data_IF_905119272690
#
_entry.id   IF_905119272690
#
_cell.length_a   1.000
_cell.length_b   1.000
_cell.length_c   1.000
_cell.angle_alpha   90.00
_cell.angle_beta   90.00
_cell.angle_gamma   90.00
#
_symmetry.space_group_name_H-M   'P 1'
#
loop_
_entity.id
_entity.type
_entity.pdbx_description
1 polymer ?
#
# COMPACT_ATOMS: atom_id res chain seq x y z
N UNK A 1 -1.50 -67.85 59.77
CA UNK A 1 -1.60 -66.13 59.74
C UNK A 1 -0.28 -65.76 59.95
N UNK A 2 -0.48 -64.21 59.64
CA UNK A 2 0.18 -63.07 59.78
C UNK A 2 0.87 -63.44 58.00
N UNK A 3 0.39 -62.02 57.50
CA UNK A 3 0.86 -61.54 56.35
C UNK A 3 2.25 -60.77 56.51
N UNK A 4 3.51 -60.85 55.61
CA UNK A 4 4.59 -59.93 55.00
C UNK A 4 4.88 -59.41 53.80
N UNK A 5 4.26 -58.58 53.78
CA UNK A 5 4.34 -58.14 52.13
C UNK A 5 5.87 -57.02 52.26
N UNK A 6 6.61 -57.62 51.31
CA UNK A 6 7.80 -56.39 50.84
C UNK A 6 8.18 -56.71 49.51
N UNK A 7 7.71 -55.50 48.73
CA UNK A 7 7.72 -54.86 47.49
C UNK A 7 8.87 -54.15 47.51
N UNK A 8 10.31 -54.40 46.12
CA UNK A 8 10.75 -53.39 45.69
C UNK A 8 12.18 -54.38 44.93
N UNK A 9 11.98 -54.32 43.34
CA UNK A 9 11.79 -53.32 42.37
C UNK A 9 12.77 -53.58 41.17
N UNK A 10 11.76 -53.97 40.15
CA UNK A 10 12.49 -54.05 38.91
C UNK A 10 12.79 -52.92 37.99
N UNK A 11 14.05 -52.67 38.11
CA UNK A 11 15.15 -51.42 37.45
C UNK A 11 14.89 -51.01 36.20
N UNK A 12 13.90 -50.86 35.66
CA UNK A 12 13.61 -50.58 34.28
C UNK A 12 14.62 -49.10 33.84
N UNK A 13 15.57 -49.67 33.06
CA UNK A 13 16.60 -48.52 32.43
C UNK A 13 15.99 -48.27 31.32
N UNK A 14 14.68 -47.32 31.22
CA UNK A 14 14.44 -46.41 29.99
C UNK A 14 15.76 -45.23 29.83
N UNK A 15 16.43 -45.80 29.01
CA UNK A 15 17.39 -44.96 28.02
C UNK A 15 16.34 -44.05 26.49
N UNK A 16 15.76 -42.49 27.21
CA UNK A 16 15.28 -41.81 26.70
C UNK A 16 15.98 -41.60 25.64
N UNK A 17 16.46 -41.66 24.26
CA UNK A 17 16.57 -41.39 22.67
C UNK A 17 16.45 -39.59 22.90
N UNK A 18 17.20 -38.92 23.77
CA UNK A 18 16.54 -36.97 23.02
C UNK A 18 17.29 -36.98 21.98
N UNK A 19 16.28 -37.80 20.66
CA UNK A 19 16.84 -36.53 19.38
C UNK A 19 15.96 -35.05 19.52
N UNK A 20 17.64 -34.69 20.04
CA UNK A 20 17.67 -32.96 19.59
C UNK A 20 17.32 -32.91 18.04
N UNK A 21 15.71 -32.68 17.79
CA UNK A 21 15.33 -31.90 16.01
C UNK A 21 16.14 -30.21 17.04
N UNK A 22 16.87 -30.06 16.30
CA UNK A 22 17.37 -28.73 16.52
C UNK A 22 16.44 -28.13 14.97
N UNK A 23 15.11 -28.05 15.40
CA UNK A 23 14.61 -27.10 14.16
C UNK A 23 14.89 -25.81 14.50
N UNK A 24 15.79 -25.80 13.37
CA UNK A 24 16.17 -24.47 12.25
C UNK A 24 14.43 -23.38 12.78
N UNK A 25 14.45 -22.92 13.96
CA UNK A 25 13.39 -21.78 13.59
C UNK A 25 13.85 -21.14 12.58
N UNK A 26 12.53 -20.98 11.88
CA UNK A 26 12.53 -19.93 10.50
C UNK A 26 12.86 -18.38 10.91
N UNK A 27 14.04 -18.12 10.39
CA UNK A 27 14.73 -16.85 11.15
C UNK A 27 13.51 -15.75 11.08
N UNK A 28 13.04 -15.21 12.43
CA UNK A 28 11.63 -14.60 12.24
C UNK A 28 12.40 -13.25 11.26
N UNK A 29 11.58 -12.74 10.12
CA UNK A 29 12.53 -11.78 9.13
C UNK A 29 12.53 -10.89 10.74
N UNK A 30 13.08 -10.26 10.90
CA UNK A 30 12.98 -9.12 12.03
C UNK A 30 12.44 -8.08 11.41
N UNK A 31 11.29 -7.31 12.06
CA UNK A 31 10.79 -5.79 11.26
C UNK A 31 11.53 -4.98 11.21
N UNK A 32 11.45 -4.46 9.83
CA UNK A 32 12.10 -3.38 9.27
C UNK A 32 11.05 -2.19 9.91
N UNK A 33 11.96 -1.41 11.00
CA UNK A 33 11.05 -0.31 11.97
C UNK A 33 11.86 1.08 11.50
N UNK A 34 11.29 2.70 11.99
CA UNK A 34 11.65 3.77 12.28
C UNK A 34 10.99 4.69 12.31
N UNK A 35 11.61 5.96 12.69
CA UNK A 35 10.93 6.81 13.50
C UNK A 35 11.15 8.08 12.79
N UNK A 36 10.07 8.75 11.83
CA UNK A 36 9.49 9.97 10.71
C UNK A 36 10.31 9.25 9.14
N UNK A 37 11.35 9.86 9.28
CA UNK A 37 11.92 9.04 7.81
C UNK A 37 13.81 9.36 8.49
N UNK A 38 14.04 8.21 8.10
CA UNK A 38 15.79 8.13 8.27
C UNK A 38 16.30 8.43 6.95
N UNK A 39 16.61 9.50 6.29
CA UNK A 39 16.71 9.49 5.24
C UNK A 39 18.62 9.37 5.15
N UNK A 40 19.14 8.94 3.85
CA UNK A 40 20.33 8.78 3.97
C UNK A 40 20.38 9.93 3.18
N UNK A 41 21.35 11.26 3.80
CA UNK A 41 21.40 12.64 3.49
C UNK A 41 22.87 12.55 2.48
N UNK A 42 23.17 13.04 1.39
CA UNK A 42 24.22 13.53 0.68
C UNK A 42 25.46 14.04 1.72
N UNK A 43 25.18 14.49 2.84
CA UNK A 43 26.08 15.30 3.74
C UNK A 43 25.39 15.59 4.93
N UNK A 44 26.09 15.66 6.34
CA UNK A 44 25.64 16.53 7.52
C UNK A 44 25.05 17.64 7.83
N UNK A 45 25.77 18.26 6.49
CA UNK A 45 25.58 19.86 6.39
C UNK A 45 24.09 20.14 5.73
N UNK A 46 23.56 19.22 4.57
CA UNK A 46 22.52 19.26 3.81
C UNK A 46 21.30 18.94 4.79
N UNK A 47 21.86 17.86 5.44
CA UNK A 47 20.88 16.99 6.85
C UNK A 47 20.52 18.31 7.93
N UNK A 48 21.39 19.36 8.54
CA UNK A 48 21.51 20.15 9.38
C UNK A 48 20.53 21.61 8.51
N UNK A 49 21.10 21.87 7.29
CA UNK A 49 20.52 23.12 6.18
C UNK A 49 18.92 22.86 6.20
N UNK A 50 18.60 21.44 5.79
CA UNK A 50 17.31 21.09 5.64
C UNK A 50 16.40 21.10 6.98
N UNK A 51 17.06 20.45 8.32
CA UNK A 51 16.39 20.77 9.36
C UNK A 51 15.92 22.20 10.30
N UNK A 52 16.93 23.06 9.36
CA UNK A 52 17.14 24.58 10.21
C UNK A 52 15.93 25.26 8.93
N UNK A 53 15.83 24.81 7.79
CA UNK A 53 15.03 25.80 6.86
C UNK A 53 13.95 25.20 6.70
N UNK A 54 13.51 24.07 7.76
CA UNK A 54 12.22 23.76 7.95
C UNK A 54 11.90 22.30 6.71
N UNK A 55 12.70 22.50 5.45
CA UNK A 55 12.44 21.44 4.94
C UNK A 55 12.30 20.05 5.06
N UNK A 56 12.72 19.75 6.25
CA UNK A 56 12.97 18.43 6.78
C UNK A 56 12.23 18.92 8.57
N UNK A 57 11.09 17.92 8.73
CA UNK A 57 10.64 18.09 9.91
C UNK A 57 9.86 16.72 9.95
N UNK A 58 10.66 15.93 10.53
CA UNK A 58 10.70 14.12 10.76
C UNK A 58 9.21 13.91 11.33
N UNK A 59 8.87 14.43 12.27
CA UNK A 59 7.44 14.64 12.99
C UNK A 59 6.16 14.12 11.01
N UNK A 60 6.59 15.11 10.56
CA UNK A 60 5.57 15.27 9.19
C UNK A 60 5.76 13.99 8.29
N UNK A 61 7.29 13.60 7.91
CA UNK A 61 7.17 12.76 7.42
C UNK A 61 6.37 10.58 7.93
N UNK A 62 5.33 10.79 7.04
CA UNK A 62 4.80 9.21 7.04
C UNK A 62 4.57 8.68 5.96
N UNK A 63 5.31 7.05 6.06
CA UNK A 63 5.05 6.19 4.79
C UNK A 63 3.39 5.69 4.88
N UNK A 64 2.71 5.83 3.98
CA UNK A 64 1.49 5.10 3.58
C UNK A 64 1.60 4.19 2.70
N UNK A 65 2.62 3.95 1.81
CA UNK A 65 2.33 2.75 0.68
C UNK A 65 3.60 2.20 0.23
N UNK A 66 3.31 0.82 0.11
CA UNK A 66 4.98 -0.09 0.38
C UNK A 66 4.67 -0.72 -1.15
N UNK A 67 5.61 -1.20 -2.20
CA UNK A 67 5.80 -2.50 -2.87
C UNK A 67 7.07 -2.70 -2.75
N UNK A 68 7.05 -4.17 -2.75
CA UNK A 68 8.32 -4.70 -2.67
C UNK A 68 9.02 -5.64 -4.27
N UNK A 69 10.20 -5.11 -4.52
CA UNK A 69 10.90 -5.62 -5.72
C UNK A 69 11.98 -6.57 -5.16
N UNK A 70 12.08 -7.51 -5.26
CA UNK A 70 13.79 -8.63 -4.86
C UNK A 70 14.14 -8.70 -3.41
N UNK A 71 15.04 -7.62 -3.06
CA UNK A 71 15.37 -7.20 -2.38
C UNK A 71 15.03 -5.83 -1.39
N UNK A 72 14.62 -4.92 -2.23
CA UNK A 72 14.12 -3.31 -1.47
C UNK A 72 12.93 -3.29 -1.14
N UNK A 73 12.19 -2.14 -0.55
CA UNK A 73 10.71 -2.16 -0.37
C UNK A 73 10.70 -0.44 -0.71
N UNK A 74 10.00 -0.17 -1.80
CA UNK A 74 9.86 0.90 -2.32
C UNK A 74 8.51 1.66 -1.85
N UNK A 75 8.85 2.86 -0.90
CA UNK A 75 7.74 3.29 0.30
C UNK A 75 7.26 4.90 -0.49
N UNK A 76 5.82 5.02 -0.44
CA UNK A 76 5.44 6.73 -0.69
C UNK A 76 5.44 7.32 0.62
N UNK A 77 6.27 8.54 0.87
CA UNK A 77 6.08 9.09 1.88
C UNK A 77 5.36 10.90 1.22
N UNK A 78 3.96 10.74 1.34
CA UNK A 78 3.24 12.01 0.63
C UNK A 78 3.57 13.18 1.47
N UNK A 79 4.06 14.64 0.17
CA UNK A 79 3.26 15.63 0.57
C UNK A 79 2.66 15.92 1.75
N UNK A 80 2.22 15.65 3.12
CA UNK A 80 1.00 16.22 3.57
C UNK A 80 0.91 17.10 4.36
N UNK A 81 1.78 17.32 4.95
CA UNK A 81 2.48 18.49 5.80
C UNK A 81 3.69 19.48 5.22
N UNK A 82 4.06 19.90 5.62
CA UNK A 82 5.88 20.64 4.98
C UNK A 82 6.45 20.23 5.80
N UNK A 83 7.62 20.11 4.96
CA UNK A 83 9.04 19.38 5.94
C UNK A 83 9.01 17.94 5.37
N UNK A 84 8.59 17.73 4.18
CA UNK A 84 8.75 16.03 3.65
C UNK A 84 9.67 16.19 2.57
N UNK A 85 11.11 15.54 2.84
CA UNK A 85 12.00 16.05 1.70
C UNK A 85 12.16 14.79 0.11
N UNK A 86 11.79 13.73 0.55
CA UNK A 86 11.35 12.97 -0.40
C UNK A 86 10.16 12.24 -0.44
N UNK A 87 9.53 12.19 -1.55
CA UNK A 87 7.95 11.48 -1.29
C UNK A 87 8.20 10.09 -1.77
N UNK A 88 9.27 9.49 -2.48
CA UNK A 88 9.34 8.33 -2.77
C UNK A 88 11.16 8.20 -2.67
N UNK A 89 11.53 6.81 -1.87
CA UNK A 89 12.24 6.82 -1.05
C UNK A 89 12.19 5.05 -1.28
N UNK A 90 13.54 4.60 -1.09
CA UNK A 90 13.57 2.69 -0.59
C UNK A 90 14.37 2.94 0.28
N UNK A 91 14.13 1.45 0.63
CA UNK A 91 14.78 0.90 1.69
C UNK A 91 15.34 -0.84 1.67
N UNK A 92 16.47 -1.39 1.94
CA UNK A 92 17.02 -2.85 2.14
C UNK A 92 16.41 -3.57 3.21
N UNK A 93 15.45 -4.66 2.55
CA UNK A 93 14.69 -5.63 3.40
C UNK A 93 15.63 -6.63 4.27
N UNK A 94 16.90 -6.36 3.92
CA UNK A 94 18.60 -7.17 4.57
C UNK A 94 19.12 -6.24 5.25
N UNK A 95 18.44 -5.39 5.93
CA UNK A 95 19.03 -4.47 7.15
C UNK A 95 19.60 -4.47 8.11
N UNK A 96 20.42 -5.20 9.22
CA UNK A 96 20.76 -5.30 10.20
C UNK A 96 20.43 -4.59 11.32
N UNK A 97 20.03 -3.49 10.72
CA UNK A 97 20.23 -2.15 11.89
C UNK A 97 18.84 -1.83 12.17
N UNK A 98 18.97 -1.80 13.75
CA UNK A 98 17.90 -0.97 14.60
C UNK A 98 16.64 -0.19 14.06
N UNK A 99 17.21 0.54 12.92
CA UNK A 99 16.70 1.47 12.47
C UNK A 99 16.88 1.52 11.32
N UNK A 100 15.84 1.48 10.36
CA UNK A 100 15.91 1.56 8.40
C UNK A 100 16.10 2.78 7.85
N UNK A 101 17.11 2.29 7.27
CA UNK A 101 17.57 3.67 6.35
C UNK A 101 16.68 4.04 5.07
N UNK A 102 16.09 5.38 4.93
CA UNK A 102 15.66 5.86 3.60
C UNK A 102 16.42 6.95 2.64
N UNK A 103 16.82 5.60 1.40
CA UNK A 103 17.15 6.62 0.26
C UNK A 103 16.30 7.14 -0.65
N UNK A 104 16.12 8.19 -0.80
CA UNK A 104 15.61 9.03 -2.00
C UNK A 104 15.66 8.02 -3.21
N UNK A 105 14.87 7.83 -3.82
CA UNK A 105 14.69 6.94 -4.98
C UNK A 105 14.06 7.86 -6.52
N UNK A 106 14.66 7.60 -7.61
CA UNK A 106 16.04 6.92 -7.75
C UNK A 106 17.03 7.93 -7.19
N UNK A 107 16.99 9.16 -6.88
CA UNK A 107 17.85 9.88 -6.03
C UNK A 107 17.31 11.39 -5.75
N UNK A 108 18.12 12.02 -4.73
CA UNK A 108 17.47 13.36 -4.59
C UNK A 108 17.43 14.66 -5.22
N UNK A 109 17.80 14.58 -6.52
CA UNK A 109 17.62 15.17 -7.29
C UNK A 109 16.02 14.66 -8.33
N UNK A 110 15.15 14.53 -7.73
CA UNK A 110 14.34 13.62 -8.31
C UNK A 110 13.09 14.03 -7.07
N UNK A 111 13.84 14.10 -6.30
CA UNK A 111 12.75 15.46 -5.76
C UNK A 111 12.43 16.08 -5.24
N UNK A 112 13.64 17.17 -5.70
CA UNK A 112 13.35 18.97 -5.79
C UNK A 112 11.92 19.20 -6.17
N UNK A 113 11.36 20.07 -5.25
CA UNK A 113 9.76 20.55 -5.61
C UNK A 113 10.07 21.54 -6.82
N UNK A 114 11.01 22.20 -7.04
CA UNK A 114 11.16 23.30 -8.24
C UNK A 114 11.15 23.16 -8.98
N UNK A 115 11.11 21.84 -9.73
CA UNK A 115 10.93 21.31 -11.23
C UNK A 115 9.91 20.54 -12.04
N UNK A 116 9.92 20.83 -12.88
CA UNK A 116 8.89 20.63 -13.47
C UNK A 116 9.04 18.27 -13.67
N UNK A 117 9.47 18.45 -13.81
CA UNK A 117 10.87 17.12 -14.08
C UNK A 117 10.53 16.40 -13.41
N UNK A 118 10.94 16.41 -11.78
CA UNK A 118 10.84 16.25 -10.61
C UNK A 118 9.36 15.70 -9.73
N UNK A 119 9.49 14.94 -8.63
CA UNK A 119 8.49 14.37 -7.90
C UNK A 119 7.41 15.45 -6.78
N UNK A 120 6.59 15.60 -7.42
CA UNK A 120 6.06 16.98 -6.67
C UNK A 120 5.45 16.69 -5.10
N UNK A 121 4.47 15.09 -5.44
CA UNK A 121 3.67 14.73 -4.64
C UNK A 121 3.34 13.05 -4.92
N UNK A 122 4.28 12.18 -4.32
CA UNK A 122 4.08 10.51 -4.74
C UNK A 122 2.59 10.47 -3.65
N UNK A 123 1.66 9.91 -4.24
CA UNK A 123 0.85 9.25 -3.27
C UNK A 123 0.05 7.89 -3.29
N UNK A 124 0.28 7.25 -4.46
CA UNK A 124 0.63 6.19 -4.56
C UNK A 124 1.19 5.37 -5.25
N UNK A 125 1.90 4.12 -5.65
CA UNK A 125 2.38 3.19 -6.43
C UNK A 125 1.84 1.88 -6.48
N UNK A 126 2.23 1.41 -7.69
CA UNK A 126 2.12 -0.27 -7.94
C UNK A 126 3.42 -0.56 -8.68
N UNK A 127 3.61 -1.70 -8.23
CA UNK A 127 4.73 -2.46 -9.23
C UNK A 127 4.78 -3.47 -10.03
N UNK A 128 4.72 -3.33 -11.11
CA UNK A 128 4.43 -4.15 -12.29
C UNK A 128 4.69 -5.38 -12.61
N UNK A 129 3.89 -6.63 -13.33
CA UNK A 129 4.88 -7.88 -13.82
C UNK A 129 6.20 -7.57 -14.02
N UNK A 130 6.97 -6.08 -14.89
CA UNK A 130 7.87 -6.06 -15.51
C UNK A 130 9.09 -5.35 -14.74
N UNK A 131 8.86 -5.41 -13.39
CA UNK A 131 9.62 -4.97 -12.68
C UNK A 131 9.58 -3.46 -13.16
N UNK A 132 8.37 -2.67 -13.56
CA UNK A 132 8.23 -1.21 -13.40
C UNK A 132 7.45 -0.70 -12.07
N UNK A 133 7.77 0.50 -11.35
CA UNK A 133 7.37 1.09 -10.23
C UNK A 133 6.28 2.30 -10.53
N UNK A 134 5.28 2.02 -11.17
CA UNK A 134 4.15 3.24 -11.54
C UNK A 134 3.90 3.97 -10.17
N UNK A 135 4.16 5.31 -10.11
CA UNK A 135 3.86 6.74 -9.41
C UNK A 135 2.99 7.37 -9.57
N UNK A 136 1.93 7.65 -8.99
CA UNK A 136 0.96 8.56 -8.74
C UNK A 136 1.29 9.73 -8.07
N UNK A 137 1.76 10.56 -9.09
CA UNK A 137 2.23 12.49 -8.74
C UNK A 137 0.91 13.42 -8.76
N UNK A 138 0.28 13.51 -7.70
CA UNK A 138 -1.02 14.80 -7.79
C UNK A 138 -0.39 16.09 -8.61
N UNK A 139 1.02 16.38 -8.19
CA UNK A 139 1.84 17.92 -8.33
C UNK A 139 0.72 18.53 -7.61
N UNK A 140 0.12 18.22 -5.80
CA UNK A 140 -0.44 19.13 -4.83
C UNK A 140 0.59 18.95 -3.72
N UNK A 141 1.33 19.47 -2.68
CA UNK A 141 1.59 19.54 -1.74
C UNK A 141 0.70 19.65 -0.80
N UNK A 142 1.29 19.79 0.90
CA UNK A 142 0.19 20.32 1.90
C UNK A 142 -1.13 19.73 2.38
N UNK A 143 -1.49 18.61 1.32
CA UNK A 143 -2.50 18.43 1.61
C UNK A 143 -3.73 18.22 2.54
N UNK A 144 -2.80 18.15 3.98
CA UNK A 144 -3.57 17.72 4.78
C UNK A 144 -3.65 19.11 5.61
N UNK A 145 -2.71 20.23 5.19
CA UNK A 145 -2.90 21.48 5.76
C UNK A 145 -3.34 22.65 4.81
N UNK A 146 -2.49 23.40 3.89
CA UNK A 146 -3.35 24.50 3.28
C UNK A 146 -2.35 23.75 2.06
N UNK A 147 -3.31 23.19 1.20
CA UNK A 147 -2.88 22.38 -0.51
C UNK A 147 -2.20 23.59 -1.09
N UNK A 148 -1.29 22.94 -1.79
CA UNK A 148 -1.06 23.80 -2.60
C UNK A 148 -0.26 23.46 -4.25
N UNK A 149 -0.72 24.04 -5.04
CA UNK A 149 -0.85 23.14 -6.58
C UNK A 149 0.80 23.37 -6.97
N UNK A 150 1.62 23.06 -7.49
CA UNK A 150 3.04 23.09 -7.99
C UNK A 150 3.42 22.21 -9.32
N UNK A 151 2.64 21.26 -9.43
CA UNK A 151 2.17 20.66 -10.80
C UNK A 151 0.72 20.17 -11.41
N UNK A 152 1.44 19.66 -12.81
CA UNK A 152 0.22 19.06 -13.35
C UNK A 152 0.45 17.23 -12.56
N UNK A 153 -1.13 16.82 -12.34
CA UNK A 153 -1.14 15.49 -12.06
C UNK A 153 -0.61 14.46 -13.06
N UNK A 154 0.31 13.10 -12.50
CA UNK A 154 0.66 12.56 -13.69
C UNK A 154 1.03 11.15 -13.33
N UNK A 155 1.12 10.09 -14.22
CA UNK A 155 1.72 8.90 -13.87
C UNK A 155 3.41 8.77 -14.31
N UNK A 156 4.07 8.48 -13.67
CA UNK A 156 6.10 8.11 -13.67
C UNK A 156 6.10 6.80 -13.57
N UNK A 157 6.28 5.88 -14.65
CA UNK A 157 6.64 4.81 -14.79
C UNK A 157 8.47 4.93 -14.54
N UNK A 158 8.87 4.23 -13.27
CA UNK A 158 10.33 3.76 -13.48
C UNK A 158 10.92 2.56 -13.56
N UNK A 159 11.72 2.37 -14.03
CA UNK A 159 12.68 1.25 -14.10
C UNK A 159 13.26 0.73 -12.66
N UNK A 160 13.25 -0.14 -11.48
CA UNK A 160 13.29 -0.64 -10.31
C UNK A 160 14.73 -0.82 -10.05
N UNK A 161 15.00 -1.14 -11.31
CA UNK A 161 16.83 -1.12 -11.28
C UNK A 161 17.27 0.05 -11.55
N UNK A 162 17.38 0.70 -12.70
CA UNK A 162 17.93 1.56 -13.21
C UNK A 162 17.91 2.76 -12.43
N UNK A 163 16.56 3.05 -12.04
CA UNK A 163 15.67 4.38 -11.72
C UNK A 163 15.66 5.13 -12.64
N UNK A 164 15.49 4.86 -14.43
CA UNK A 164 14.81 5.40 -15.24
C UNK A 164 13.38 5.85 -15.14
N UNK A 165 13.37 7.13 -15.47
CA UNK A 165 11.85 7.20 -15.96
C UNK A 165 11.42 6.73 -17.51
N UNK A 166 10.90 5.64 -17.28
CA UNK A 166 10.80 4.92 -18.53
C UNK A 166 9.39 5.19 -19.24
N UNK A 167 8.62 5.77 -18.77
CA UNK A 167 7.17 6.56 -18.92
C UNK A 167 6.78 7.25 -17.94
N UNK A 168 5.79 8.84 -18.89
CA UNK A 168 5.04 9.52 -18.07
C UNK A 168 3.49 9.61 -18.56
N UNK A 169 2.79 9.65 -18.19
CA UNK A 169 1.26 9.92 -18.33
C UNK A 169 0.76 11.46 -17.95
N UNK A 170 0.41 12.15 -19.01
CA UNK A 170 0.26 12.97 -17.98
C UNK A 170 -1.67 12.76 -17.86
N UNK A 171 -2.41 13.81 -17.15
CA UNK A 171 -3.70 13.38 -16.44
C UNK A 171 -4.15 14.95 -16.43
N UNK A 172 -3.55 16.11 -16.67
CA UNK A 172 -4.61 17.59 -16.61
C UNK A 172 -5.55 17.28 -17.45
N UNK A 173 -5.37 16.77 -18.69
CA UNK A 173 -6.92 16.50 -19.26
C UNK A 173 -8.33 15.67 -19.00
N UNK A 174 -7.81 15.02 -17.92
CA UNK A 174 -8.19 13.79 -16.92
C UNK A 174 -9.03 14.41 -15.87
N UNK A 175 -8.66 15.90 -15.60
CA UNK A 175 -9.26 15.90 -14.35
C UNK A 175 -9.54 17.23 -14.50
N UNK A 176 -9.98 17.74 -13.30
CA UNK A 176 -10.40 19.30 -12.74
C UNK A 176 -9.80 20.18 -11.76
N UNK A 177 -10.26 21.28 -11.68
CA UNK A 177 -9.40 21.81 -10.56
C UNK A 177 -9.98 21.35 -9.14
N UNK A 178 -11.36 20.63 -9.37
CA UNK A 178 -11.48 19.56 -7.59
C UNK A 178 -11.47 18.58 -7.76
N UNK A 179 -10.49 17.66 -9.05
CA UNK A 179 -10.16 16.25 -8.58
C UNK A 179 -9.25 15.92 -7.11
N UNK A 180 -9.75 14.89 -6.75
CA UNK A 180 -8.90 14.17 -5.59
C UNK A 180 -8.34 12.90 -5.98
N UNK A 181 -6.96 12.72 -6.92
CA UNK A 181 -6.38 11.36 -7.23
C UNK A 181 -5.89 10.79 -6.06
N UNK A 182 -6.02 9.16 -5.70
CA UNK A 182 -5.55 8.86 -4.53
C UNK A 182 -4.67 7.78 -4.67
N UNK A 183 -5.42 6.60 -5.59
CA UNK A 183 -4.77 5.09 -6.12
C UNK A 183 -5.35 5.43 -7.19
N UNK A 184 -3.82 4.07 -7.36
CA UNK A 184 -3.00 3.50 -8.52
C UNK A 184 -2.97 2.46 -8.55
N UNK A 185 -3.95 1.58 -9.85
CA UNK A 185 -3.67 0.56 -10.65
C UNK A 185 -3.61 0.30 -11.86
N UNK A 186 -2.40 -0.95 -12.10
CA UNK A 186 -2.19 -1.20 -13.37
C UNK A 186 -2.34 -2.74 -13.73
N UNK A 187 -3.07 -2.49 -14.85
CA UNK A 187 -3.55 -3.88 -15.44
C UNK A 187 -2.97 -4.07 -16.93
N UNK A 188 -3.25 -5.64 -17.38
CA UNK A 188 -2.76 -5.99 -18.32
C UNK A 188 -3.53 -7.09 -18.99
N UNK A 189 -4.09 -6.70 -20.25
CA UNK A 189 -4.88 -7.69 -20.84
C UNK A 189 -4.02 -9.25 -21.08
N UNK A 190 -4.68 -10.15 -21.32
CA UNK A 190 -4.13 -11.41 -21.61
C UNK A 190 -3.16 -11.88 -23.03
N UNK A 191 -3.43 -10.47 -24.28
CA UNK A 191 -2.83 -9.89 -24.90
C UNK A 191 -1.44 -8.86 -24.68
N UNK A 192 -1.31 -8.31 -23.52
CA UNK A 192 -0.18 -7.51 -22.70
C UNK A 192 -0.62 -6.12 -23.00
N UNK A 193 -1.57 -5.89 -22.94
CA UNK A 193 -2.24 -4.25 -23.33
C UNK A 193 -1.85 -3.80 -21.52
N UNK A 194 -1.60 -2.83 -21.62
CA UNK A 194 -1.16 -2.17 -20.25
C UNK A 194 -2.34 -0.66 -20.54
N UNK A 195 -2.90 -1.15 -19.36
CA UNK A 195 -3.91 -0.29 -18.84
C UNK A 195 -3.88 0.45 -17.29
N UNK A 196 -4.22 2.21 -17.11
CA UNK A 196 -3.88 2.08 -15.89
C UNK A 196 -5.39 2.57 -15.57
N UNK A 197 -5.52 2.65 -14.11
CA UNK A 197 -6.87 2.95 -13.75
C UNK A 197 -6.62 3.79 -12.13
N UNK A 198 -7.32 5.37 -12.48
CA UNK A 198 -7.03 6.15 -11.40
C UNK A 198 -8.10 6.36 -10.53
N UNK A 199 -8.18 6.21 -9.04
CA UNK A 199 -9.28 6.84 -8.74
C UNK A 199 -9.43 8.53 -8.56
N UNK A 200 -10.54 8.99 -9.32
CA UNK A 200 -10.54 10.25 -8.69
C UNK A 200 -12.15 10.52 -7.62
N UNK A 201 -11.96 10.73 -6.17
CA UNK A 201 -13.02 10.49 -5.05
C UNK A 201 -13.98 11.97 -5.07
N UNK A 202 -13.07 13.18 -5.83
CA UNK A 202 -13.62 14.24 -5.39
C UNK A 202 -14.62 14.09 -6.64
N UNK A 203 -14.36 13.80 -7.80
CA UNK A 203 -15.37 13.79 -9.10
C UNK A 203 -15.76 12.59 -9.57
N UNK A 204 -16.04 11.91 -9.00
CA UNK A 204 -16.72 10.92 -8.64
C UNK A 204 -16.49 9.81 -10.30
N UNK A 205 -15.35 9.86 -10.20
CA UNK A 205 -14.79 8.84 -11.53
C UNK A 205 -13.89 8.33 -10.99
N UNK A 206 -13.41 7.12 -12.26
CA UNK A 206 -12.30 6.45 -12.38
C UNK A 206 -11.99 6.59 -13.62
N UNK A 207 -10.42 7.65 -13.76
CA UNK A 207 -9.75 7.58 -14.90
C UNK A 207 -9.39 5.95 -15.76
N UNK A 208 -9.34 5.80 -16.32
CA UNK A 208 -9.06 4.64 -17.68
C UNK A 208 -7.92 5.50 -18.78
N UNK A 209 -6.56 5.24 -18.64
CA UNK A 209 -5.76 5.31 -19.32
C UNK A 209 -5.16 3.98 -19.92
N UNK A 210 -5.24 3.97 -21.68
CA UNK A 210 -4.50 2.81 -22.42
C UNK A 210 -3.41 3.42 -23.19
N UNK A 211 -2.44 2.26 -22.23
CA UNK A 211 -1.19 2.59 -22.62
C UNK A 211 -0.61 2.67 -23.82
N UNK A 212 -1.03 1.68 -24.87
CA UNK A 212 -0.76 1.44 -26.12
C UNK A 212 -1.42 2.43 -27.28
N UNK A 213 -3.03 2.83 -26.61
CA UNK A 213 -3.04 4.07 -27.48
C UNK A 213 -2.83 5.58 -27.22
N UNK A 214 -2.43 5.73 -26.00
CA UNK A 214 -1.67 6.62 -25.56
C UNK A 214 -2.62 7.74 -24.95
N UNK A 215 -3.50 7.55 -24.45
CA UNK A 215 -5.16 7.89 -24.35
C UNK A 215 -5.72 7.62 -23.22
N UNK A 216 -6.21 8.37 -22.61
CA UNK A 216 -7.17 8.42 -21.60
C UNK A 216 -8.68 8.91 -21.57
N UNK A 217 -9.56 8.49 -20.45
CA UNK A 217 -11.11 8.89 -20.43
C UNK A 217 -11.60 8.93 -18.50
N UNK A 218 -12.64 9.30 -18.59
CA UNK A 218 -13.53 9.50 -17.53
C UNK A 218 -14.40 8.19 -17.05
N UNK A 219 -14.49 7.27 -16.64
CA UNK A 219 -15.63 6.72 -16.32
C UNK A 219 -16.19 7.25 -14.84
N UNK A 220 -17.35 8.24 -15.00
CA UNK A 220 -18.46 8.68 -14.47
C UNK A 220 -19.15 7.22 -13.09
N UNK A 221 -18.87 7.73 -12.18
CA UNK A 221 -19.55 6.50 -11.39
C UNK A 221 -20.95 6.40 -11.13
N UNK A 222 -21.85 5.32 -11.26
CA UNK A 222 -23.30 5.67 -10.90
C UNK A 222 -24.15 6.22 -10.18
N UNK A 223 -24.71 7.03 -9.57
CA UNK A 223 -25.54 7.12 -8.62
C UNK A 223 -25.43 6.35 -6.90
N UNK A 224 -25.54 5.19 -6.94
CA UNK A 224 -25.98 3.85 -6.44
C UNK A 224 -24.68 4.05 -5.61
N UNK A 225 -23.16 4.01 -6.21
CA UNK A 225 -22.07 4.12 -6.03
C UNK A 225 -21.48 5.12 -5.19
N UNK A 226 -22.04 6.37 -5.09
CA UNK A 226 -22.00 7.68 -4.43
C UNK A 226 -22.70 7.77 -3.31
N UNK A 227 -23.82 6.88 -3.06
CA UNK A 227 -24.83 7.66 -2.40
C UNK A 227 -25.02 6.92 -1.06
N UNK A 228 -24.69 8.74 -0.35
CA UNK A 228 -23.54 8.07 1.07
C UNK A 228 -22.64 9.28 1.01
N UNK A 229 -22.06 9.71 -0.34
CA UNK A 229 -20.91 10.38 -0.29
C UNK A 229 -21.44 12.16 0.02
N UNK A 230 -21.32 12.32 1.46
CA UNK A 230 -21.71 13.88 2.24
C UNK A 230 -20.62 14.32 1.80
N UNK A 231 -18.87 14.01 1.34
CA UNK A 231 -18.05 15.01 1.20
C UNK A 231 -16.94 15.14 0.27
N UNK A 232 -16.39 16.05 -0.38
CA UNK A 232 -15.57 16.28 -1.43
C UNK A 232 -14.27 15.39 -0.95
N UNK A 233 -14.08 15.33 0.57
CA UNK A 233 -12.87 14.74 0.99
C UNK A 233 -12.70 13.05 1.72
N UNK A 234 -13.58 12.80 1.02
CA UNK A 234 -13.85 11.27 1.16
C UNK A 234 -12.61 10.08 0.22
N UNK A 235 -12.68 9.11 0.70
CA UNK A 235 -11.65 8.41 -0.35
C UNK A 235 -11.73 7.61 -1.25
N UNK A 236 -12.03 7.09 -2.27
CA UNK A 236 -12.10 6.18 -3.28
C UNK A 236 -10.97 5.27 -3.35
N UNK A 237 -11.38 3.85 -2.89
CA UNK A 237 -10.20 2.67 -3.25
C UNK A 237 -10.55 2.38 -4.28
N UNK A 238 -9.91 1.40 -4.89
CA UNK A 238 -9.32 0.63 -6.08
C UNK A 238 -8.93 -0.69 -5.42
N UNK A 239 -9.72 -1.72 -5.33
CA UNK A 239 -8.21 -3.01 -5.73
C UNK A 239 -8.71 -3.73 -6.84
N UNK A 240 -7.93 -4.48 -7.61
CA UNK A 240 -7.71 -4.76 -8.81
C UNK A 240 -7.44 -6.72 -8.66
N UNK A 241 -8.39 -7.48 -8.81
CA UNK A 241 -8.39 -8.96 -8.31
C UNK A 241 -8.46 -9.39 -9.99
N UNK A 242 -7.26 -10.09 -9.89
CA UNK A 242 -7.11 -11.37 -11.06
C UNK A 242 -7.82 -12.78 -10.24
N UNK A 243 -8.90 -12.92 -11.33
CA UNK A 243 -10.21 -14.17 -10.64
C UNK A 243 -9.54 -15.46 -11.60
N UNK A 244 -9.63 -16.67 -11.02
CA UNK A 244 -9.37 -17.92 -11.56
C UNK A 244 -9.67 -18.14 -12.95
N UNK A 245 -10.78 -17.56 -13.87
CA UNK A 245 -11.03 -17.48 -15.14
C UNK A 245 -10.62 -16.74 -15.75
N UNK A 246 -9.29 -16.25 -15.24
CA UNK A 246 -8.36 -14.78 -16.09
C UNK A 246 -9.25 -14.16 -16.38
N UNK A 247 -10.03 -13.49 -16.36
CA UNK A 247 -11.06 -11.84 -15.93
C UNK A 247 -9.97 -11.00 -14.90
N UNK A 248 -10.09 -9.82 -15.25
CA UNK A 248 -9.78 -8.84 -13.90
C UNK A 248 -11.02 -8.00 -13.82
N UNK A 249 -10.99 -8.01 -12.44
CA UNK A 249 -12.09 -7.48 -12.01
C UNK A 249 -11.65 -6.16 -10.85
N UNK A 250 -11.96 -4.78 -11.57
CA UNK A 250 -11.90 -4.02 -10.76
C UNK A 250 -12.72 -3.63 -9.48
N UNK A 251 -12.42 -3.77 -8.00
CA UNK A 251 -13.10 -3.39 -7.04
C UNK A 251 -12.88 -2.42 -6.44
N UNK A 252 -13.95 -1.41 -5.62
CA UNK A 252 -14.01 -0.32 -5.70
C UNK A 252 -14.87 -0.05 -4.44
N UNK A 253 -14.82 1.19 -3.69
CA UNK A 253 -15.53 1.40 -2.82
C UNK A 253 -15.10 3.35 -2.21
N UNK A 254 -16.02 3.71 -1.76
CA UNK A 254 -15.83 5.05 -1.02
C UNK A 254 -15.57 4.68 0.50
N UNK A 255 -14.84 5.35 1.27
CA UNK A 255 -14.91 4.97 3.12
C UNK A 255 -16.51 5.20 3.77
N UNK A 256 -16.64 6.21 3.14
CA UNK A 256 -18.20 6.71 3.58
C UNK A 256 -19.51 5.61 3.26
N UNK A 257 -19.00 5.12 1.84
CA UNK A 257 -20.39 4.35 1.78
C UNK A 257 -20.23 3.11 2.21
N UNK A 258 -21.61 2.40 2.65
CA UNK A 258 -21.54 1.07 2.82
C UNK A 258 -21.92 0.29 2.27
N UNK A 259 -21.50 -0.43 0.96
CA UNK A 259 -21.36 -1.65 -0.03
C UNK A 259 -19.97 -1.36 -0.92
N UNK A 260 -19.82 -2.64 -1.40
CA UNK A 260 -18.52 -2.99 -2.13
C UNK A 260 -19.29 -3.00 -3.65
N UNK A 261 -18.65 -2.39 -4.69
CA UNK A 261 -19.10 -2.55 -6.46
C UNK A 261 -17.85 -2.86 -7.29
N UNK A 262 -18.19 -3.87 -7.98
CA UNK A 262 -16.84 -4.10 -9.13
C UNK A 262 -17.58 -3.53 -10.40
N UNK A 263 -16.39 -3.57 -11.23
CA UNK A 263 -16.76 -3.73 -12.37
C UNK A 263 -15.29 -4.52 -13.38
N UNK A 264 -16.04 -5.69 -14.06
CA UNK A 264 -14.85 -5.79 -15.30
C UNK A 264 -14.28 -5.25 -16.14
N UNK A 265 -13.10 -5.56 -16.10
CA UNK A 265 -12.16 -4.31 -16.54
C UNK A 265 -12.44 -4.44 -17.93
N UNK A 266 -12.80 -5.82 -18.82
CA UNK A 266 -13.00 -5.78 -19.81
C UNK A 266 -14.08 -4.33 -20.83
N UNK A 267 -14.88 -4.40 -20.02
CA UNK A 267 -15.86 -2.80 -19.94
C UNK A 267 -15.35 -1.56 -19.73
N UNK A 268 -14.18 -1.35 -19.13
CA UNK A 268 -13.30 -0.35 -18.88
C UNK A 268 -12.04 0.18 -20.26
N UNK A 269 -12.10 -1.35 -20.60
CA UNK A 269 -10.68 -1.69 -21.53
C UNK A 269 -11.17 -1.08 -22.43
N UNK A 270 -12.53 -1.45 -22.93
CA UNK A 270 -13.24 -1.33 -24.35
C UNK A 270 -14.04 -0.05 -24.20
N UNK A 271 -14.01 1.06 -23.61
CA UNK A 271 -14.75 1.65 -23.06
C UNK A 271 -16.20 1.30 -23.21
N UNK A 272 -17.28 0.55 -22.87
CA UNK A 272 -18.46 0.46 -23.18
C UNK A 272 -19.39 1.09 -22.35
N UNK A 273 -20.02 1.83 -23.15
CA UNK A 273 -20.96 3.04 -22.40
C UNK A 273 -22.48 2.30 -21.85
N UNK A 274 -22.53 0.92 -22.39
CA UNK A 274 -23.38 -0.44 -21.71
C UNK A 274 -22.47 -1.00 -20.28
N UNK A 275 -21.51 -0.28 -20.15
CA UNK A 275 -20.65 -1.07 -18.75
C UNK A 275 -21.55 -1.19 -17.82
N UNK A 276 -22.03 -2.25 -16.48
CA UNK A 276 -22.56 -2.39 -15.28
C UNK A 276 -21.75 -2.43 -14.60
N UNK A 277 -21.98 -1.71 -13.32
CA UNK A 277 -21.33 -1.55 -12.10
C UNK A 277 -22.04 -2.91 -11.04
N UNK A 278 -21.20 -3.63 -10.51
CA UNK A 278 -22.25 -4.52 -9.96
C UNK A 278 -21.94 -4.10 -8.09
N UNK A 279 -23.18 -4.52 -7.97
CA UNK A 279 -23.09 -4.35 -6.17
C UNK A 279 -22.83 -5.73 -5.59
N UNK A 280 -21.28 -5.70 -5.08
CA UNK A 280 -21.09 -7.04 -3.93
C UNK A 280 -21.68 -7.08 -2.79
N UNK A 281 -22.37 -5.88 -2.61
CA UNK A 281 -23.11 -6.04 -1.09
C UNK A 281 -22.74 -5.12 0.22
N UNK A 282 -23.13 -5.36 1.34
CA UNK A 282 -23.00 -4.35 2.85
C UNK A 282 -22.10 -4.54 2.56
N UNK A 283 -20.90 -3.44 3.06
CA UNK A 283 -19.85 -3.50 4.04
C UNK A 283 -19.87 -3.97 5.54
N UNK A 284 -19.62 -4.76 6.15
CA UNK A 284 -20.06 -5.11 7.97
C UNK A 284 -19.68 -4.16 8.52
N UNK A 285 -18.85 -2.90 7.96
CA UNK A 285 -18.31 -1.52 8.85
C UNK A 285 -17.39 -0.81 7.47
N UNK A 286 -16.76 0.29 7.99
CA UNK A 286 -16.29 1.09 6.94
C UNK A 286 -14.72 0.06 6.46
N UNK A 287 -14.32 0.30 5.53
CA UNK A 287 -13.32 -0.75 5.27
C UNK A 287 -12.07 0.53 4.72
N UNK A 288 -10.65 0.00 4.23
CA UNK A 288 -9.68 0.50 4.56
C UNK A 288 -9.16 -0.45 3.67
N UNK A 289 -9.06 -0.32 2.36
CA UNK A 289 -8.41 -1.09 0.92
C UNK A 289 -6.73 -0.79 1.30
N UNK A 290 -5.99 -1.90 1.69
CA UNK A 290 -4.98 -1.93 1.74
C UNK A 290 -3.71 -2.63 0.77
N UNK A 291 -4.52 -3.16 0.04
CA UNK A 291 -3.68 -3.89 -1.09
C UNK A 291 -3.95 -5.13 -1.77
N UNK A 292 -3.34 -5.53 -2.81
CA UNK A 292 -3.85 -7.23 -3.41
C UNK A 292 -2.67 -7.95 -3.11
N UNK A 293 -3.04 -9.22 -3.40
CA UNK A 293 -1.76 -10.19 -3.67
C UNK A 293 -1.18 -10.23 -5.06
N UNK A 294 -1.68 -9.32 -5.50
CA UNK A 294 -2.02 -8.86 -7.53
C UNK A 294 -2.67 -10.65 -7.55
N UNK A 295 -2.88 -11.67 -7.74
CA UNK A 295 -4.00 -12.63 -7.71
C UNK A 295 -5.54 -12.12 -7.43
N UNK A 296 -5.97 -12.98 -7.10
CA UNK A 296 -7.46 -13.18 -6.35
C UNK A 296 -7.86 -12.43 -4.93
N UNK A 297 -6.76 -11.94 -4.09
CA UNK A 297 -7.00 -11.59 -2.73
C UNK A 297 -6.63 -10.07 -2.54
N UNK A 298 -7.88 -9.62 -1.85
CA UNK A 298 -7.92 -8.33 -1.69
C UNK A 298 -7.72 -7.99 0.05
N UNK A 299 -7.02 -7.08 0.41
CA UNK A 299 -6.32 -7.26 2.00
C UNK A 299 -6.91 -5.55 2.48
N UNK A 300 -7.60 -5.77 3.68
CA UNK A 300 -8.26 -4.74 4.35
C UNK A 300 -8.71 -4.77 5.45
N UNK A 301 -8.71 -3.24 6.25
CA UNK A 301 -9.01 -3.49 7.70
C UNK A 301 -10.45 -2.46 7.53
N UNK A 302 -11.08 -2.65 9.18
CA UNK A 302 -12.12 -1.65 9.32
C UNK A 302 -10.89 -0.36 10.01
N UNK A 303 -12.16 0.74 9.78
CA UNK A 303 -11.68 1.99 9.89
C UNK A 303 -11.38 2.39 11.44
N UNK A 304 -10.02 2.73 12.15
CA UNK A 304 -10.05 2.89 13.30
C UNK A 304 -9.33 1.48 14.17
N UNK A 305 -9.58 0.53 13.24
CA UNK A 305 -9.11 -0.94 13.87
C UNK A 305 -8.17 -1.46 12.98
N UNK A 306 -6.80 -2.19 13.84
CA UNK A 306 -5.78 -2.63 13.73
C UNK A 306 -5.32 -4.00 12.56
N UNK A 307 -6.55 -4.61 13.59
CA UNK A 307 -6.59 -6.40 12.39
C UNK A 307 -6.91 -5.88 11.17
N UNK A 308 -6.01 -6.65 10.06
CA UNK A 308 -5.84 -6.87 8.60
C UNK A 308 -6.54 -8.08 8.35
N UNK A 309 -7.88 -7.88 7.31
CA UNK A 309 -8.43 -9.07 6.85
C UNK A 309 -8.06 -9.45 5.43
N UNK A 310 -8.26 -10.46 4.89
CA UNK A 310 -7.37 -11.23 3.21
C UNK A 310 -9.51 -11.37 2.95
N UNK A 311 -9.40 -11.11 1.91
CA UNK A 311 -10.73 -11.66 0.93
C UNK A 311 -10.26 -12.51 -0.34
N UNK A 312 -10.58 -13.35 -0.29
CA UNK A 312 -10.33 -13.84 -1.94
C UNK A 312 -12.21 -13.81 -2.75
N UNK A 313 -11.27 -12.61 -3.64
CA UNK A 313 -12.74 -12.24 -4.59
C UNK A 313 -13.36 -13.63 -5.71
N UNK A 314 -12.91 -14.72 -5.40
CA UNK A 314 -13.38 -15.53 -6.38
C UNK A 314 -14.45 -16.11 -5.68
N UNK A 315 -14.89 -15.53 -3.75
CA UNK A 315 -15.63 -15.78 -2.86
C UNK A 315 -17.10 -14.75 -3.11
N UNK A 316 -18.10 -14.88 -2.62
CA UNK A 316 -18.87 -13.82 -2.55
C UNK A 316 -18.81 -13.03 -1.77
N UNK A 317 -18.59 -11.49 -1.25
CA UNK A 317 -18.53 -10.18 -0.36
C UNK A 317 -19.12 -10.59 0.57
N UNK A 318 -18.81 -11.37 1.80
CA UNK A 318 -19.80 -11.57 2.87
C UNK A 318 -18.94 -12.04 3.81
N UNK A 319 -18.72 -11.79 4.93
CA UNK A 319 -18.14 -11.64 6.53
C UNK A 319 -17.17 -13.35 6.51
N UNK A 320 -17.82 -14.23 6.75
CA UNK A 320 -17.73 -15.33 6.45
C UNK A 320 -16.40 -15.91 5.80
N UNK A 321 -16.38 -15.22 4.50
CA UNK A 321 -15.22 -15.41 3.89
C UNK A 321 -14.35 -14.35 3.85
N UNK A 322 -14.64 -13.82 4.95
CA UNK A 322 -13.37 -12.63 5.42
C UNK A 322 -11.85 -13.45 6.65
N UNK A 323 -11.08 -13.74 6.06
CA UNK A 323 -10.14 -14.63 6.73
C UNK A 323 -8.53 -13.24 7.66
N UNK A 324 -9.27 -13.05 8.93
CA UNK A 324 -7.95 -12.72 9.81
C UNK A 324 -6.44 -12.94 9.32
N UNK A 325 -5.77 -12.10 8.63
CA UNK A 325 -4.56 -12.40 8.46
C UNK A 325 -3.40 -11.87 9.50
N UNK A 326 -3.90 -10.72 10.22
CA UNK A 326 -3.38 -9.92 11.11
C UNK A 326 -4.23 -9.97 12.57
N UNK A 327 -3.68 -9.66 13.63
CA UNK A 327 -4.44 -9.12 14.67
C UNK A 327 -3.09 -8.57 15.90
N UNK A 328 -3.63 -7.20 15.47
CA UNK A 328 -2.85 -6.37 16.79
C UNK A 328 -2.90 -6.91 18.03
N UNK A 329 -1.53 -6.94 18.67
CA UNK A 329 -1.14 -7.51 19.71
C UNK A 329 -1.05 -6.21 20.71
N UNK A 330 -1.64 -5.31 21.21
CA UNK A 330 -0.92 -4.29 22.34
C UNK A 330 -0.25 -2.96 21.44
N UNK A 331 -0.04 -2.78 20.46
CA UNK A 331 0.48 -1.58 19.41
C UNK A 331 -0.73 -0.77 19.12
N UNK A 332 -0.50 0.34 19.14
CA UNK A 332 -1.71 1.60 18.60
C UNK A 332 -1.62 1.85 17.24
N UNK A 333 -1.09 1.10 16.63
CA UNK A 333 -0.45 0.76 15.26
C UNK A 333 -2.10 0.74 14.33
N UNK A 334 -1.69 1.21 13.15
CA UNK A 334 -3.29 1.20 11.75
C UNK A 334 -2.03 0.76 10.54
N UNK A 335 -2.24 -0.48 10.02
CA UNK A 335 -2.39 -0.98 8.43
C UNK A 335 -2.27 0.24 7.36
N UNK A 336 -1.36 0.72 6.60
CA UNK A 336 -1.99 1.76 5.25
C UNK A 336 -1.28 1.01 4.54
N UNK A 337 -0.65 -0.15 4.28
CA UNK A 337 -0.50 -1.02 2.97
C UNK A 337 -0.14 -2.38 3.36
N UNK A 338 -1.08 -3.38 2.13
CA UNK A 338 -0.31 -4.53 2.47
C UNK A 338 0.63 -4.99 0.64
N UNK A 339 1.74 -5.36 0.87
CA UNK A 339 2.57 -5.39 -0.44
C UNK A 339 2.53 -7.00 -0.61
N UNK A 340 2.80 -8.12 -1.62
CA UNK A 340 3.42 -9.28 -2.04
C UNK A 340 4.77 -8.65 -2.11
N UNK A 341 5.63 -9.91 -1.19
CA UNK A 341 6.60 -10.33 -1.13
C UNK A 341 6.62 -11.66 -2.28
N UNK A 342 6.68 -11.72 -3.55
CA UNK A 342 6.79 -13.10 -4.50
C UNK A 342 8.64 -13.48 -4.07
N UNK A 343 9.12 -12.85 -3.96
CA UNK A 343 10.38 -13.77 -3.54
C UNK A 343 10.89 -14.55 -2.79
N UNK A 344 9.70 -14.15 -1.29
CA UNK A 344 9.64 -15.24 -0.16
C UNK A 344 8.89 -16.02 0.32
N UNK A 345 7.74 -15.68 -0.85
CA UNK A 345 6.75 -16.15 -0.89
C UNK A 345 5.55 -15.86 0.11
N UNK A 346 5.66 -14.53 0.83
CA UNK A 346 4.81 -13.46 1.97
C UNK A 346 4.15 -12.48 1.33
N UNK A 347 3.34 -11.72 2.17
CA UNK A 347 2.91 -10.34 2.40
C UNK A 347 3.51 -9.52 3.44
N UNK A 348 3.74 -8.65 3.06
CA UNK A 348 4.26 -7.29 3.61
C UNK A 348 3.40 -6.31 4.16
N UNK A 349 3.40 -6.09 5.89
CA UNK A 349 2.54 -5.21 6.34
C UNK A 349 3.32 -4.13 6.50
N UNK A 350 2.76 -2.69 5.99
CA UNK A 350 3.23 -1.09 6.34
C UNK A 350 2.41 -0.77 7.41
N UNK A 351 2.78 -0.88 8.45
CA UNK A 351 1.84 -0.05 9.86
C UNK A 351 2.22 1.46 10.53
N UNK A 352 1.77 2.37 10.79
CA UNK A 352 2.04 2.94 11.57
C UNK A 352 1.30 4.40 12.81
N UNK A 353 1.75 4.76 13.25
CA UNK A 353 0.91 5.09 14.43
C UNK A 353 0.53 6.14 13.70
N UNK A 354 -0.29 6.44 12.25
CA UNK A 354 -0.79 7.07 11.69
C UNK A 354 -2.19 8.06 12.58
N UNK A 355 -3.09 7.72 13.65
CA UNK A 355 -3.97 8.47 14.45
C UNK A 355 -2.93 9.69 14.97
N UNK A 356 -1.88 9.25 15.92
CA UNK A 356 -1.28 10.34 16.36
C UNK A 356 -0.75 11.22 15.14
N UNK A 357 -0.02 11.07 14.01
CA UNK A 357 0.82 11.80 12.95
C UNK A 357 -0.47 12.43 12.60
N UNK A 358 -2.04 12.23 12.46
CA UNK A 358 -3.21 13.06 12.00
C UNK A 358 -2.94 14.25 13.29
N UNK A 359 -3.52 13.39 14.74
CA UNK A 359 -3.29 15.07 15.66
C UNK A 359 -1.90 15.47 16.14
N UNK A 360 -1.35 15.33 15.45
CA UNK A 360 0.35 16.04 15.45
C UNK A 360 0.90 15.77 16.75
N UNK A 361 0.34 14.42 17.51
CA UNK A 361 0.82 14.29 18.81
C UNK A 361 2.07 13.39 19.00
N UNK A 362 2.59 13.10 17.85
CA UNK A 362 3.95 12.37 17.64
C UNK A 362 4.82 12.26 18.50
N UNK A 363 5.93 12.12 18.32
CA UNK A 363 7.32 12.59 19.51
C UNK A 363 8.00 13.07 18.59
N UNK A 364 9.39 11.98 18.17
CA UNK A 364 10.54 12.36 17.08
C UNK A 364 9.95 12.11 16.11
N UNK A 365 9.13 11.47 15.54
CA UNK A 365 8.25 11.33 14.14
C UNK A 365 7.35 9.83 14.56
N UNK A 366 6.48 10.08 13.21
CA UNK A 366 5.63 8.66 12.97
C UNK A 366 6.45 7.66 13.62
N UNK A 367 6.32 6.71 14.06
CA UNK A 367 6.57 5.60 14.22
C UNK A 367 5.92 4.32 13.28
N UNK A 368 7.20 3.78 12.43
CA UNK A 368 6.29 2.98 11.52
C UNK A 368 7.15 1.59 11.25
N UNK A 369 6.49 0.49 10.61
CA UNK A 369 7.26 -0.82 10.60
C UNK A 369 6.64 -1.38 9.63
N UNK A 370 7.44 -2.47 8.69
CA UNK A 370 7.32 -3.25 7.91
C UNK A 370 7.74 -4.97 8.33
N UNK A 371 6.49 -5.30 9.03
CA UNK A 371 6.50 -6.64 8.92
C UNK A 371 6.19 -7.92 8.33
N UNK A 372 5.58 -8.99 8.55
CA UNK A 372 5.72 -10.19 7.71
C UNK A 372 4.92 -10.67 7.79
N UNK A 373 3.21 -10.86 7.09
CA UNK A 373 1.77 -11.38 7.58
C UNK A 373 1.66 -12.70 6.40
N UNK A 374 0.99 -13.61 7.14
CA UNK A 374 0.47 -15.02 6.31
C UNK A 374 -0.56 -14.17 5.45
N UNK A 375 -0.81 -15.17 4.60
CA UNK A 375 -1.63 -15.33 3.15
C UNK A 375 -1.23 -14.87 1.99
N UNK A 376 0.13 -14.90 1.29
CA UNK A 376 0.55 -15.56 0.24
C UNK A 376 -0.15 -16.34 -0.49
N UNK A 377 0.22 -16.80 -1.73
CA UNK A 377 -0.40 -17.46 -2.58
C UNK A 377 -1.55 -18.75 -2.23
#
# INVERSE_FOLDING_TARGET
MRKSTLVAGCLLVTVALLQRTAGLLPSLLQPLQWFGAAFCWPSPDTHALYKRTGQFNPRNCIATRLQISKDEAFLVLPRYKCGVPATLVKTCLKQKCCQARLEPFPCWKMQEEDSCDTLTNAVDLCLDIHDTLWVLDIGIVNTLEQPVRKSNPRVLGFNTKTGEVIRVVDLNGLTTPTSRLQYLVVDFTPDGRCFLYISDAAAKAIIVYDMAADKGFRVVLPKLVTAGCNSKRDVLYLALARKCDGNTVLYFTYLSVQRMFSIDTQYLQCADPQAKVDDCGPKPGRIVILGTDNGAAIFFRYEGLGDVYRWDANTCFHTNNFVAVHRTCESCLLATHVAADYRRDKMRLLESNFPDYLKGCVGCGAYQTITTIEGGY
#
